data_IF_644369386231
#
_entry.id   IF_644369386231
#
_cell.length_a   1.000
_cell.length_b   1.000
_cell.length_c   1.000
_cell.angle_alpha   90.00
_cell.angle_beta   90.00
_cell.angle_gamma   90.00
#
_symmetry.space_group_name_H-M   'P 1'
#
loop_
_entity.id
_entity.type
_entity.pdbx_description
1 polymer ?
#
# COMPACT_ATOMS: atom_id res chain seq x y z
N UNK A 1 -37.80 -54.62 -11.87
CA UNK A 1 -37.20 -54.60 -10.71
C UNK A 1 -35.88 -53.57 -10.77
N UNK A 2 -36.12 -52.18 -10.89
CA UNK A 2 -35.43 -50.87 -10.24
C UNK A 2 -35.10 -50.60 -9.08
N UNK A 3 -33.90 -50.80 -8.36
CA UNK A 3 -33.60 -50.29 -7.36
C UNK A 3 -32.90 -49.21 -7.62
N UNK A 4 -33.72 -47.79 -7.01
CA UNK A 4 -33.72 -46.31 -7.14
C UNK A 4 -32.76 -46.17 -6.08
N UNK A 5 -31.37 -46.14 -5.75
CA UNK A 5 -30.18 -46.13 -4.72
C UNK A 5 -30.86 -43.96 -4.44
N UNK A 6 -31.45 -43.86 -3.37
CA UNK A 6 -31.54 -42.60 -3.04
C UNK A 6 -30.32 -42.06 -2.05
N UNK A 7 -29.48 -41.35 -3.25
CA UNK A 7 -28.57 -40.58 -2.35
C UNK A 7 -29.08 -39.37 -1.17
N UNK A 8 -28.65 -39.50 -0.37
CA UNK A 8 -29.69 -38.65 1.22
C UNK A 8 -28.59 -37.70 1.08
N UNK A 9 -28.20 -36.35 0.43
CA UNK A 9 -27.55 -35.35 0.81
C UNK A 9 -27.82 -35.09 2.14
N UNK A 10 -26.63 -34.96 3.17
CA UNK A 10 -26.76 -34.67 4.39
C UNK A 10 -26.40 -33.32 4.66
N UNK A 11 -27.57 -32.37 4.30
CA UNK A 11 -27.02 -31.00 4.56
C UNK A 11 -26.74 -30.72 5.98
N UNK A 12 -25.87 -30.58 6.69
CA UNK A 12 -25.04 -30.44 7.50
C UNK A 12 -25.88 -28.86 8.12
N UNK A 13 -26.92 -28.75 8.80
CA UNK A 13 -27.52 -27.33 9.28
C UNK A 13 -26.16 -26.92 10.26
N UNK A 14 -25.79 -26.09 10.16
CA UNK A 14 -25.07 -25.39 11.73
C UNK A 14 -25.69 -24.63 11.89
N UNK A 15 -25.66 -25.14 13.24
CA UNK A 15 -26.33 -25.21 13.94
C UNK A 15 -25.99 -23.35 14.68
N UNK A 16 -27.24 -22.65 15.00
CA UNK A 16 -26.77 -21.20 15.56
C UNK A 16 -25.92 -21.11 16.45
N UNK A 17 -25.01 -20.59 16.48
CA UNK A 17 -23.88 -20.35 17.55
C UNK A 17 -24.72 -19.46 18.22
N UNK A 18 -24.76 -19.47 19.76
CA UNK A 18 -25.34 -19.19 21.24
C UNK A 18 -24.61 -17.51 20.89
N UNK A 19 -25.34 -16.38 21.47
CA UNK A 19 -24.65 -14.94 22.03
C UNK A 19 -23.57 -15.10 22.63
N UNK A 20 -23.50 -15.76 23.40
CA UNK A 20 -22.51 -16.18 24.59
C UNK A 20 -21.71 -16.60 24.02
N UNK A 21 -21.48 -17.45 22.97
CA UNK A 21 -19.82 -18.04 21.98
C UNK A 21 -19.69 -17.17 21.37
N UNK A 22 -20.81 -16.46 20.57
CA UNK A 22 -19.84 -14.95 19.78
C UNK A 22 -19.52 -13.92 20.32
N UNK A 23 -19.77 -13.95 21.90
CA UNK A 23 -19.00 -12.53 22.30
C UNK A 23 -17.64 -13.29 23.64
N UNK A 24 -17.73 -14.57 23.52
CA UNK A 24 -16.47 -15.22 24.17
C UNK A 24 -15.35 -15.19 22.79
N UNK A 25 -15.42 -15.59 21.77
CA UNK A 25 -14.65 -15.41 21.13
C UNK A 25 -14.13 -14.31 20.47
N UNK A 26 -15.11 -13.18 20.28
CA UNK A 26 -14.74 -11.60 20.22
C UNK A 26 -13.99 -11.44 21.33
N UNK A 27 -13.73 -11.70 22.66
CA UNK A 27 -13.01 -11.17 23.62
C UNK A 27 -11.59 -11.92 23.48
N UNK A 28 -11.63 -13.01 23.01
CA UNK A 28 -10.52 -13.75 22.72
C UNK A 28 -9.57 -12.94 21.50
N UNK A 29 -10.27 -12.41 20.52
CA UNK A 29 -9.65 -12.32 19.34
C UNK A 29 -9.49 -10.82 19.80
N UNK A 30 -10.26 -9.98 20.73
CA UNK A 30 -9.22 -8.72 20.78
C UNK A 30 -8.49 -8.42 21.79
N UNK A 31 -8.03 -9.78 22.65
CA UNK A 31 -7.04 -9.80 23.43
C UNK A 31 -5.67 -9.98 23.04
N UNK A 32 -6.08 -11.38 21.62
CA UNK A 32 -4.55 -11.87 20.58
C UNK A 32 -4.15 -10.37 19.97
N UNK A 33 -5.06 -9.96 19.56
CA UNK A 33 -4.74 -8.70 18.54
C UNK A 33 -3.74 -7.60 19.51
N UNK A 34 -4.68 -7.21 21.05
CA UNK A 34 -3.93 -6.55 22.16
C UNK A 34 -2.82 -6.90 22.42
N UNK A 35 -2.40 -8.54 22.66
CA UNK A 35 -1.19 -8.84 22.52
C UNK A 35 -0.28 -8.72 21.32
N UNK A 36 -0.59 -8.83 20.34
CA UNK A 36 0.22 -8.88 19.50
C UNK A 36 0.87 -7.00 19.17
N UNK A 37 -0.22 -6.31 19.41
CA UNK A 37 0.33 -4.93 19.44
C UNK A 37 1.53 -4.78 20.16
N UNK A 38 0.80 -5.35 21.56
CA UNK A 38 2.12 -4.78 22.38
C UNK A 38 3.46 -5.19 22.25
N UNK A 39 3.50 -6.24 21.46
CA UNK A 39 4.35 -7.38 20.97
C UNK A 39 5.10 -6.95 20.10
N UNK A 40 4.99 -6.02 19.05
CA UNK A 40 5.73 -5.08 18.15
C UNK A 40 6.66 -3.89 18.74
N UNK A 41 7.89 -4.14 17.59
CA UNK A 41 8.85 -3.59 17.93
C UNK A 41 8.54 -2.13 17.71
N UNK A 42 8.21 -2.06 16.56
CA UNK A 42 8.01 -0.51 16.19
C UNK A 42 7.36 -0.21 17.13
N UNK A 43 7.55 1.92 17.27
CA UNK A 43 6.51 2.65 17.71
C UNK A 43 5.33 2.81 17.42
N UNK A 44 4.74 3.05 15.51
CA UNK A 44 3.67 3.30 14.90
C UNK A 44 3.80 2.30 14.38
N UNK A 45 2.51 1.44 14.22
CA UNK A 45 2.64 0.27 13.02
C UNK A 45 0.95 0.24 12.58
N UNK A 46 0.81 0.15 11.12
CA UNK A 46 -0.14 0.09 10.69
C UNK A 46 0.26 -1.20 9.91
N UNK A 47 -1.77 -2.09 9.79
CA UNK A 47 -1.95 -3.24 9.08
C UNK A 47 -3.28 -2.57 8.39
N UNK A 48 -2.88 -2.57 6.92
CA UNK A 48 -4.37 -2.35 6.20
C UNK A 48 -4.73 -2.58 4.91
N UNK A 49 -6.39 -2.85 4.81
CA UNK A 49 -6.63 -3.80 3.60
C UNK A 49 -6.65 -2.49 2.37
N UNK A 50 -5.62 -2.83 1.54
CA UNK A 50 -5.14 -1.97 0.38
C UNK A 50 -6.27 -1.62 -0.52
N UNK A 51 -7.23 -2.32 -0.83
CA UNK A 51 -8.29 -1.73 -1.28
C UNK A 51 -9.29 -1.26 -1.14
N UNK A 52 -9.64 -0.99 0.22
CA UNK A 52 -10.54 -0.12 0.69
C UNK A 52 -9.48 1.36 1.61
N UNK A 53 -8.21 1.25 2.27
CA UNK A 53 -7.69 1.75 2.85
C UNK A 53 -7.64 1.59 4.20
N UNK A 54 -8.71 0.84 4.68
CA UNK A 54 -9.28 0.52 6.09
C UNK A 54 -8.41 0.13 7.08
N UNK A 55 -7.86 0.42 8.22
CA UNK A 55 -6.70 0.08 9.03
C UNK A 55 -7.37 -0.87 9.64
N UNK A 56 -6.76 -2.11 9.72
CA UNK A 56 -7.63 -3.72 10.15
C UNK A 56 -6.76 -3.80 11.49
N UNK A 57 -5.28 -3.18 11.80
CA UNK A 57 -4.89 -3.22 13.36
C UNK A 57 -3.77 -1.75 13.15
N UNK A 58 -3.91 -1.45 14.16
CA UNK A 58 -2.92 0.09 14.51
C UNK A 58 -2.61 0.16 15.66
N UNK A 59 -1.20 0.61 16.48
CA UNK A 59 -0.33 0.65 17.22
C UNK A 59 0.30 2.28 16.96
N UNK A 60 -0.43 3.38 17.47
CA UNK A 60 -0.03 4.89 17.44
C UNK A 60 -0.08 4.82 15.69
N UNK A 61 -0.71 4.37 15.63
CA UNK A 61 -0.67 3.96 13.65
C UNK A 61 -1.34 5.75 13.21
N UNK A 62 -2.12 6.80 14.16
CA UNK A 62 -1.95 7.96 13.35
C UNK A 62 -1.06 9.06 14.50
N UNK A 63 0.04 8.72 14.83
CA UNK A 63 1.11 9.35 15.56
C UNK A 63 2.31 9.86 13.66
N UNK A 64 2.30 11.34 13.91
CA UNK A 64 3.15 11.52 13.27
C UNK A 64 4.75 11.47 13.61
N UNK A 65 5.55 10.65 12.50
CA UNK A 65 6.99 10.49 13.09
C UNK A 65 7.49 10.51 11.61
N UNK A 66 9.26 10.86 11.99
CA UNK A 66 9.91 11.01 10.55
C UNK A 66 9.65 9.53 10.16
N UNK A 67 9.87 9.28 8.77
CA UNK A 67 9.84 8.38 7.95
C UNK A 67 10.87 7.75 7.04
N UNK A 68 12.17 8.16 6.91
CA UNK A 68 13.01 8.25 6.69
C UNK A 68 13.20 7.78 4.81
N UNK A 69 13.64 7.08 4.34
CA UNK A 69 13.89 6.45 2.91
C UNK A 69 12.36 6.07 2.53
N UNK A 70 11.45 5.57 3.37
CA UNK A 70 10.55 4.94 2.91
C UNK A 70 9.54 6.38 1.66
N UNK A 71 10.10 7.09 2.28
CA UNK A 71 9.65 8.83 1.43
C UNK A 71 9.68 8.57 0.13
N UNK A 72 10.52 7.66 -0.06
CA UNK A 72 10.90 7.51 -1.71
C UNK A 72 9.91 6.66 -2.35
N UNK A 73 8.62 6.33 -1.73
CA UNK A 73 7.81 5.21 -2.72
C UNK A 73 7.03 6.95 -3.55
N UNK A 74 7.10 7.82 -2.39
CA UNK A 74 5.94 9.12 -3.14
C UNK A 74 6.79 9.64 -4.28
N UNK A 75 8.28 9.74 -3.96
CA UNK A 75 9.21 10.18 -4.59
C UNK A 75 8.88 9.50 -6.64
N UNK A 76 9.23 8.17 -6.21
CA UNK A 76 8.84 6.72 -7.31
C UNK A 76 7.86 7.90 -7.92
N UNK A 77 6.18 7.61 -7.58
CA UNK A 77 5.16 7.33 -7.82
C UNK A 77 4.54 8.85 -8.59
N UNK A 78 5.47 9.67 -8.11
CA UNK A 78 5.25 11.20 -9.06
C UNK A 78 6.07 11.38 -10.37
N UNK A 79 7.12 10.47 -9.91
CA UNK A 79 8.15 10.59 -11.16
C UNK A 79 7.52 9.54 -12.07
N UNK A 80 7.20 8.59 -11.77
CA UNK A 80 5.90 7.80 -12.73
C UNK A 80 4.76 8.51 -13.53
N UNK A 81 4.19 9.29 -12.90
CA UNK A 81 3.08 10.10 -13.04
C UNK A 81 3.18 10.84 -13.85
N UNK A 82 3.90 11.79 -13.44
CA UNK A 82 5.01 13.00 -14.01
C UNK A 82 6.00 12.91 -15.16
N UNK A 83 6.71 12.30 -15.01
CA UNK A 83 8.24 12.23 -15.92
C UNK A 83 7.75 11.01 -16.87
N UNK A 84 8.72 11.53 -18.14
CA UNK A 84 8.87 10.24 -19.13
C UNK A 84 10.45 9.46 -18.80
N UNK A 85 9.92 8.18 -18.93
CA UNK A 85 12.04 7.40 -18.52
C UNK A 85 12.40 7.51 -19.40
N UNK A 86 12.36 8.56 -20.38
CA UNK A 86 13.43 8.76 -21.37
C UNK A 86 14.03 9.61 -21.14
N UNK A 87 13.30 10.60 -20.13
CA UNK A 87 13.80 12.14 -20.20
C UNK A 87 15.56 11.61 -19.47
N UNK A 88 16.34 12.59 -19.94
CA UNK A 88 18.09 12.78 -19.11
C UNK A 88 17.46 13.95 -18.36
N UNK A 89 17.61 13.51 -17.11
CA UNK A 89 18.36 14.26 -15.63
C UNK A 89 19.53 14.53 -15.55
N UNK A 90 20.07 15.95 -15.34
CA UNK A 90 21.19 15.93 -15.57
C UNK A 90 21.31 16.26 -13.44
N UNK A 91 22.52 15.89 -13.43
CA UNK A 91 22.87 16.18 -11.73
C UNK A 91 23.05 17.65 -11.52
N UNK A 92 22.59 17.94 -10.61
CA UNK A 92 22.67 19.94 -9.93
C UNK A 92 24.12 19.60 -9.22
N UNK A 93 24.61 20.73 -8.49
CA UNK A 93 25.67 20.86 -7.80
C UNK A 93 24.62 20.40 -6.20
N UNK A 94 23.43 20.60 -6.19
CA UNK A 94 23.07 20.21 -4.43
C UNK A 94 22.75 18.94 -5.16
N UNK A 95 22.19 17.90 -6.00
CA UNK A 95 21.87 16.51 -6.46
C UNK A 95 23.36 15.62 -5.67
N UNK A 96 24.73 15.97 -6.67
CA UNK A 96 25.85 15.63 -6.37
C UNK A 96 26.17 15.66 -4.82
N UNK A 97 25.92 16.55 -3.95
CA UNK A 97 26.48 16.95 -2.62
C UNK A 97 25.76 16.47 -1.33
N UNK A 98 24.62 15.10 -2.32
CA UNK A 98 23.93 14.58 -1.31
C UNK A 98 24.43 13.58 0.00
N UNK A 99 24.12 13.39 1.13
CA UNK A 99 24.68 12.53 2.13
C UNK A 99 24.94 11.27 1.51
N UNK A 100 25.63 10.12 1.36
CA UNK A 100 25.16 9.08 1.36
C UNK A 100 24.00 8.38 2.29
N UNK A 101 23.13 7.56 1.51
CA UNK A 101 23.10 6.51 0.63
C UNK A 101 23.32 7.08 -0.66
N UNK A 102 24.11 7.20 -1.52
CA UNK A 102 23.90 7.88 -2.63
C UNK A 102 24.54 7.13 -3.53
N UNK A 103 24.20 7.68 -4.96
CA UNK A 103 24.96 6.89 -6.33
C UNK A 103 26.17 7.26 -6.65
N UNK A 104 26.61 8.70 -6.15
CA UNK A 104 27.53 9.24 -6.06
C UNK A 104 27.76 9.59 -7.92
N UNK A 105 26.66 10.70 -7.91
CA UNK A 105 26.61 11.98 -9.13
C UNK A 105 27.48 12.67 -9.07
N UNK A 106 28.10 12.90 -10.10
CA UNK A 106 28.65 14.42 -10.13
C UNK A 106 27.79 15.67 -11.40
N UNK A 107 28.01 16.88 -10.43
CA UNK A 107 27.68 17.98 -11.09
C UNK A 107 27.80 17.85 -12.57
N UNK A 108 26.64 18.11 -13.34
CA UNK A 108 26.77 18.17 -15.18
C UNK A 108 26.38 16.25 -15.31
N UNK A 109 26.95 15.50 -14.81
CA UNK A 109 26.24 14.14 -15.33
C UNK A 109 25.08 13.89 -15.86
N UNK A 110 24.61 12.76 -16.10
CA UNK A 110 23.27 12.57 -17.07
C UNK A 110 22.94 11.76 -16.90
N UNK A 111 21.47 10.79 -16.38
CA UNK A 111 20.90 9.69 -16.63
C UNK A 111 19.52 9.79 -17.26
N UNK A 112 18.93 8.73 -17.82
CA UNK A 112 17.63 8.65 -17.94
C UNK A 112 16.71 8.64 -16.85
N UNK A 113 15.28 9.20 -16.86
CA UNK A 113 14.67 9.00 -15.34
C UNK A 113 14.58 7.67 -15.06
N UNK A 114 14.68 7.16 -15.82
CA UNK A 114 14.17 5.21 -15.85
C UNK A 114 15.40 4.95 -14.83
N UNK A 115 16.51 4.91 -15.10
CA UNK A 115 17.79 4.23 -14.28
C UNK A 115 17.68 4.82 -12.91
N UNK A 116 17.40 5.85 -12.66
CA UNK A 116 17.37 6.73 -11.55
C UNK A 116 16.23 6.14 -10.16
N UNK A 117 15.06 5.60 -11.14
CA UNK A 117 14.21 5.32 -10.19
C UNK A 117 14.64 4.13 -10.19
N UNK A 118 15.28 2.96 -10.59
CA UNK A 118 15.61 1.51 -10.22
C UNK A 118 16.73 2.33 -9.34
N UNK A 119 17.98 3.08 -9.69
CA UNK A 119 18.34 3.76 -8.16
C UNK A 119 18.39 3.81 -7.19
N UNK A 120 16.62 4.71 -7.10
CA UNK A 120 15.82 5.22 -5.79
C UNK A 120 15.46 4.11 -5.31
N UNK A 121 15.19 2.98 -6.05
CA UNK A 121 14.09 2.29 -5.29
C UNK A 121 14.81 1.29 -4.55
N UNK A 122 15.60 0.36 -5.38
CA UNK A 122 16.64 -0.21 -5.08
C UNK A 122 18.12 -0.23 -4.20
N UNK A 123 18.22 1.05 -4.29
CA UNK A 123 19.97 0.82 -3.75
C UNK A 123 19.38 2.06 -2.20
N UNK A 124 18.08 3.16 -2.68
CA UNK A 124 17.94 4.01 -1.80
C UNK A 124 18.76 4.86 -1.88
N UNK A 125 18.91 5.33 -3.27
CA UNK A 125 20.23 6.97 -2.90
C UNK A 125 19.78 7.87 -3.53
N UNK A 126 20.35 8.97 -2.19
CA UNK A 126 19.63 10.44 -2.03
C UNK A 126 19.84 11.45 -3.09
N UNK A 127 21.00 11.53 -3.66
CA UNK A 127 21.08 12.05 -5.39
C UNK A 127 20.27 11.67 -6.37
N UNK A 128 20.02 10.44 -6.46
CA UNK A 128 19.22 10.10 -7.34
C UNK A 128 17.51 10.50 -7.13
N UNK A 129 17.44 10.94 -5.76
CA UNK A 129 15.96 11.64 -5.54
C UNK A 129 15.72 12.64 -5.55
N UNK A 130 17.22 13.84 -4.71
CA UNK A 130 17.25 15.00 -5.66
C UNK A 130 17.16 15.18 -6.83
N UNK A 131 18.04 14.60 -7.76
CA UNK A 131 18.47 14.59 -9.11
C UNK A 131 16.53 14.56 -10.14
N UNK A 132 16.17 13.49 -9.75
CA UNK A 132 14.46 13.30 -9.93
C UNK A 132 13.81 14.66 -9.61
N UNK A 133 13.56 15.24 -8.22
CA UNK A 133 13.15 16.44 -7.88
C UNK A 133 13.33 17.22 -8.56
N UNK A 134 14.44 17.76 -8.23
CA UNK A 134 14.87 18.96 -9.66
C UNK A 134 14.68 19.12 -11.11
N UNK A 135 14.85 17.69 -11.47
CA UNK A 135 14.63 17.57 -12.92
C UNK A 135 12.92 18.06 -13.08
N UNK A 136 11.63 17.18 -12.22
CA UNK A 136 10.46 17.46 -12.97
C UNK A 136 9.92 18.61 -12.25
N UNK A 137 10.07 19.28 -11.23
CA UNK A 137 9.22 20.54 -10.61
C UNK A 137 10.64 21.47 -10.49
N UNK A 138 11.47 22.04 -10.87
CA UNK A 138 12.86 22.73 -11.08
C UNK A 138 13.39 23.04 -9.46
N UNK A 139 12.98 22.33 -8.90
CA UNK A 139 13.35 22.19 -7.22
C UNK A 139 12.83 21.56 -6.57
N UNK A 140 13.78 21.60 -5.44
CA UNK A 140 13.43 20.53 -3.99
C UNK A 140 11.71 21.17 -3.33
N UNK A 141 12.55 22.20 -2.66
CA UNK A 141 10.63 22.43 -2.23
C UNK A 141 9.29 22.90 -3.17
N UNK A 142 9.66 22.95 -4.62
CA UNK A 142 8.52 23.11 -6.13
C UNK A 142 7.64 21.29 -5.11
N UNK A 143 8.93 20.58 -5.40
CA UNK A 143 8.52 18.70 -5.48
C UNK A 143 8.32 18.37 -4.07
N UNK A 144 8.48 18.91 -3.08
CA UNK A 144 8.00 18.91 -1.70
C UNK A 144 6.38 18.98 -1.64
N UNK A 145 5.85 20.49 -2.68
CA UNK A 145 4.89 21.12 -2.36
C UNK A 145 3.71 19.77 -3.24
N UNK A 146 4.16 19.48 -4.27
CA UNK A 146 3.44 18.17 -5.35
C UNK A 146 3.49 16.60 -4.67
N UNK A 147 4.37 16.21 -3.30
CA UNK A 147 4.33 15.36 -2.58
C UNK A 147 3.29 15.43 -1.62
N UNK A 148 3.05 16.82 -1.03
CA UNK A 148 1.89 17.17 -0.16
C UNK A 148 0.47 16.94 -0.74
N UNK A 149 0.28 17.90 -2.20
CA UNK A 149 -1.03 17.38 -2.82
C UNK A 149 -1.00 16.35 -3.29
N UNK A 150 -0.20 15.76 -3.94
CA UNK A 150 -0.11 13.90 -3.87
C UNK A 150 -1.08 13.26 -2.30
N UNK A 151 -0.27 13.72 -1.28
CA UNK A 151 -0.51 13.15 -0.08
C UNK A 151 -2.02 13.25 0.05
N UNK A 152 -2.31 14.62 0.04
CA UNK A 152 -4.10 15.04 -0.17
C UNK A 152 -4.94 14.22 -1.11
N UNK A 153 -4.34 14.24 -2.11
CA UNK A 153 -5.52 13.87 -3.27
C UNK A 153 -5.51 12.09 -3.03
N UNK A 154 -4.48 11.66 -1.97
CA UNK A 154 -4.51 10.16 -2.17
C UNK A 154 -5.62 9.85 -0.77
N UNK A 155 -5.64 10.91 0.30
CA UNK A 155 -6.83 10.99 1.20
C UNK A 155 -6.00 10.77 2.40
N UNK A 156 -4.64 11.09 2.83
CA UNK A 156 -3.49 11.52 3.94
C UNK A 156 -4.20 12.58 4.34
N UNK A 157 -3.94 12.77 5.68
CA UNK A 157 -3.87 13.81 6.95
C UNK A 157 -3.10 14.08 7.68
N UNK A 158 -2.18 13.00 7.82
CA UNK A 158 -1.24 12.92 9.11
C UNK A 158 0.00 12.92 8.48
N UNK A 159 0.26 13.37 7.24
CA UNK A 159 1.58 13.69 6.21
C UNK A 159 2.13 15.02 6.20
N UNK A 160 3.72 15.05 5.67
CA UNK A 160 4.05 16.48 5.78
C UNK A 160 5.44 16.14 5.36
N UNK A 161 5.64 16.51 3.64
CA UNK A 161 6.62 15.91 3.23
C UNK A 161 7.71 17.39 2.59
N UNK A 162 8.62 17.37 3.03
CA UNK A 162 9.88 18.31 3.27
C UNK A 162 11.07 18.38 2.25
N UNK A 163 11.53 16.78 2.26
CA UNK A 163 12.69 15.98 1.12
C UNK A 163 12.16 15.23 0.86
N UNK A 164 12.43 15.28 -0.78
CA UNK A 164 12.27 13.48 -2.01
C UNK A 164 13.19 12.68 -1.26
N UNK A 165 13.82 12.75 -0.78
CA UNK A 165 14.87 11.14 0.04
C UNK A 165 14.64 11.08 1.10
N UNK A 166 14.00 11.40 2.12
CA UNK A 166 13.55 10.81 3.46
C UNK A 166 14.14 11.47 4.45
N UNK A 167 15.70 12.22 4.29
CA UNK A 167 16.30 12.71 5.09
C UNK A 167 15.52 13.94 6.21
N UNK A 168 15.82 13.88 7.19
CA UNK A 168 15.16 14.57 8.24
C UNK A 168 15.23 15.87 7.95
N UNK A 169 14.41 16.79 8.08
CA UNK A 169 13.91 18.68 7.75
C UNK A 169 12.79 18.66 8.20
N UNK A 170 12.92 20.17 8.41
CA UNK A 170 11.34 20.87 8.65
C UNK A 170 11.46 22.42 7.44
N UNK A 171 10.07 22.35 7.36
CA UNK A 171 9.92 23.81 7.07
C UNK A 171 8.86 24.88 7.71
N UNK A 172 7.91 25.79 7.10
CA UNK A 172 6.98 26.73 7.82
C UNK A 172 5.88 25.72 8.36
N UNK A 173 5.55 24.53 7.47
CA UNK A 173 4.65 23.68 7.42
C UNK A 173 4.75 22.20 8.62
N UNK A 174 6.35 22.18 9.16
CA UNK A 174 6.70 21.30 9.95
C UNK A 174 7.64 20.57 9.76
N UNK A 175 7.91 19.34 10.30
CA UNK A 175 8.28 18.08 10.43
C UNK A 175 8.35 17.03 9.44
N UNK A 176 9.59 16.65 8.50
CA UNK A 176 9.36 15.74 7.34
C UNK A 176 8.80 14.36 8.26
N UNK A 177 7.07 14.04 8.34
CA UNK A 177 7.02 13.25 8.69
C UNK A 177 5.10 12.55 8.10
N UNK A 178 5.19 11.39 8.93
CA UNK A 178 3.72 10.75 8.35
C UNK A 178 3.13 9.85 9.77
N UNK A 179 1.70 9.62 8.91
CA UNK A 179 1.52 8.50 10.88
C UNK A 179 1.97 7.14 9.40
N UNK A 180 1.89 6.07 10.62
CA UNK A 180 1.70 4.66 9.71
C UNK A 180 0.77 4.68 8.98
N UNK A 181 -0.43 5.01 9.24
CA UNK A 181 -1.56 4.52 8.18
C UNK A 181 -1.79 5.31 7.21
N UNK A 182 -1.19 6.68 6.90
CA UNK A 182 -1.58 7.36 6.38
C UNK A 182 0.39 7.19 5.04
N UNK A 183 1.08 6.57 5.77
CA UNK A 183 2.28 5.60 4.66
C UNK A 183 1.77 4.51 4.30
N UNK A 184 1.07 3.50 4.73
CA UNK A 184 0.02 2.52 4.37
C UNK A 184 -0.89 2.84 3.22
N UNK A 185 -1.02 4.04 3.25
CA UNK A 185 -2.11 4.29 2.08
C UNK A 185 -1.75 4.73 1.29
N UNK A 186 -0.14 5.19 1.10
CA UNK A 186 0.32 6.02 0.08
C UNK A 186 0.69 4.70 -0.85
N UNK A 187 1.57 3.77 0.02
CA UNK A 187 2.14 2.30 -0.72
C UNK A 187 0.32 1.64 -1.10
N UNK A 188 -0.93 1.54 -1.00
CA UNK A 188 -2.03 1.25 -1.26
C UNK A 188 -1.99 1.64 -2.78
N UNK A 189 -1.78 3.08 -2.83
CA UNK A 189 -2.18 3.77 -4.01
C UNK A 189 -1.14 3.08 -4.30
N UNK A 190 0.12 3.66 -4.25
CA UNK A 190 0.77 2.74 -5.43
C UNK A 190 1.26 1.87 -6.38
N UNK A 191 0.35 0.72 -5.62
CA UNK A 191 0.14 -0.80 -5.58
C UNK A 191 -0.74 -0.96 -6.47
N UNK A 192 -2.17 -0.48 -6.27
CA UNK A 192 -3.37 -0.71 -6.67
C UNK A 192 -3.97 0.10 -7.96
N UNK A 193 -3.92 1.87 -7.09
CA UNK A 193 -4.68 2.94 -7.76
C UNK A 193 -4.01 3.44 -8.50
N UNK A 194 -2.59 4.15 -8.83
CA UNK A 194 -1.90 4.19 -9.57
C UNK A 194 -2.28 4.15 -10.71
N UNK A 195 -2.38 4.80 -12.20
CA UNK A 195 -2.75 4.63 -13.30
C UNK A 195 -0.55 3.77 -13.73
N UNK A 196 -0.05 4.36 -12.95
CA UNK A 196 1.62 3.89 -12.90
C UNK A 196 1.77 2.53 -11.85
N UNK A 197 1.28 1.92 -11.27
CA UNK A 197 0.73 0.38 -10.48
C UNK A 197 1.81 -0.15 -11.12
N UNK A 198 1.74 -0.75 -12.00
CA UNK A 198 2.67 -1.80 -12.73
C UNK A 198 3.66 -1.52 -13.02
N UNK A 199 3.61 -0.50 -13.05
CA UNK A 199 5.79 0.44 -13.25
C UNK A 199 6.48 0.04 -12.09
N UNK A 200 5.57 1.20 -11.07
CA UNK A 200 6.01 0.74 -9.68
C UNK A 200 6.25 -0.59 -9.42
N UNK A 201 5.42 -1.70 -9.34
CA UNK A 201 5.83 -3.21 -9.06
C UNK A 201 7.06 -3.51 -10.03
N UNK A 202 7.00 -3.28 -11.23
CA UNK A 202 7.82 -3.72 -11.91
C UNK A 202 9.23 -3.15 -11.43
N UNK A 203 9.60 -2.19 -11.05
CA UNK A 203 10.99 -1.44 -10.68
C UNK A 203 11.04 -2.10 -8.75
N UNK A 204 9.97 -1.85 -8.16
CA UNK A 204 10.17 -2.27 -6.54
C UNK A 204 10.53 -4.06 -6.92
N UNK A 205 9.81 -4.95 -7.57
CA UNK A 205 10.20 -6.07 -7.66
C UNK A 205 11.65 -6.70 -8.49
N UNK A 206 12.23 -5.49 -8.55
CA UNK A 206 13.55 -6.47 -9.78
C UNK A 206 14.29 -6.45 -8.55
N UNK A 207 15.18 -7.62 -8.73
CA UNK A 207 16.40 -8.22 -8.17
C UNK A 207 17.29 -7.23 -7.98
N UNK A 208 17.42 -7.05 -9.52
CA UNK A 208 19.24 -6.45 -9.69
C UNK A 208 19.03 -5.42 -10.58
N UNK A 209 19.45 -4.46 -11.02
CA UNK A 209 19.35 -3.45 -12.69
C UNK A 209 21.25 -2.64 -12.72
N UNK A 210 21.15 -3.14 -13.98
CA UNK A 210 22.56 -1.89 -14.07
C UNK A 210 22.38 -0.83 -15.66
N UNK A 211 22.92 -0.11 -15.41
CA UNK A 211 22.68 1.02 -16.24
C UNK A 211 24.29 1.53 -16.99
N UNK A 212 24.34 2.39 -17.20
CA UNK A 212 25.00 3.77 -17.44
C UNK A 212 24.76 4.77 -17.29
N UNK A 213 25.41 5.86 -16.98
CA UNK A 213 25.29 7.40 -17.57
C UNK A 213 25.04 7.75 -18.99
N UNK A 214 24.70 8.64 -19.19
CA UNK A 214 24.08 8.97 -20.73
C UNK A 214 25.29 9.00 -21.68
N UNK A 215 26.30 9.07 -21.18
CA UNK A 215 27.89 9.11 -22.21
C UNK A 215 28.07 7.98 -22.20
N UNK A 216 27.83 6.86 -21.20
CA UNK A 216 28.69 5.32 -21.21
C UNK A 216 29.63 5.66 -20.66
N UNK A 217 30.21 6.39 -19.95
CA UNK A 217 31.63 6.98 -18.89
C UNK A 217 31.62 6.09 -17.61
N UNK A 218 30.58 5.95 -16.76
CA UNK A 218 29.92 5.30 -15.83
C UNK A 218 29.33 4.11 -15.89
N UNK A 219 29.52 3.20 -14.86
CA UNK A 219 28.62 1.84 -14.97
C UNK A 219 28.69 1.42 -13.30
N UNK A 220 26.63 0.99 -13.77
CA UNK A 220 26.70 1.37 -12.08
C UNK A 220 25.33 -0.05 -12.12
N UNK A 221 25.78 -0.73 -11.03
CA UNK A 221 24.60 -2.06 -9.74
C UNK A 221 23.91 -1.50 -9.04
N UNK A 222 22.65 -1.78 -9.08
CA UNK A 222 21.74 -1.61 -7.79
C UNK A 222 21.30 -3.05 -7.52
N UNK A 223 21.64 -3.23 -6.56
CA UNK A 223 21.14 -4.43 -5.43
C UNK A 223 19.40 -4.36 -4.74
N UNK A 224 18.34 -4.85 -5.03
CA UNK A 224 17.23 -5.04 -4.18
C UNK A 224 17.45 -5.28 -2.87
N UNK A 225 17.59 -4.62 -1.72
CA UNK A 225 17.88 -4.80 -0.36
C UNK A 225 16.11 -5.12 0.76
N UNK A 226 14.95 -5.40 -0.80
CA UNK A 226 13.67 -6.02 0.04
C UNK A 226 13.72 -7.24 0.61
N UNK A 227 14.45 -7.49 1.78
CA UNK A 227 14.36 -8.81 1.94
C UNK A 227 12.49 -9.76 2.19
N UNK A 228 11.68 -8.56 2.40
CA UNK A 228 10.27 -9.03 2.38
C UNK A 228 9.86 -10.16 1.16
N UNK A 229 10.24 -9.44 -0.15
CA UNK A 229 10.02 -10.20 -1.35
C UNK A 229 10.58 -11.66 -1.62
N UNK A 230 11.75 -11.84 -0.32
CA UNK A 230 12.28 -13.35 -0.42
C UNK A 230 11.50 -14.04 0.79
N UNK A 231 11.06 -13.58 1.87
CA UNK A 231 10.73 -13.88 3.55
C UNK A 231 9.11 -14.51 3.26
N UNK A 232 8.38 -14.08 2.52
CA UNK A 232 6.93 -14.66 2.89
C UNK A 232 6.42 -14.45 1.13
N UNK A 233 5.50 -15.75 0.95
CA UNK A 233 4.80 -16.20 -0.72
C UNK A 233 4.41 -14.84 -0.44
N UNK A 234 4.06 -14.55 -1.80
CA UNK A 234 2.75 -13.50 -2.19
C UNK A 234 3.23 -11.85 -1.59
N UNK A 235 4.37 -11.69 -1.45
CA UNK A 235 5.08 -9.88 -1.18
C UNK A 235 5.31 -9.59 -2.54
N UNK A 236 4.85 -8.62 -2.68
CA UNK A 236 4.81 -7.66 -4.20
C UNK A 236 5.43 -6.48 -3.96
N UNK A 237 5.48 -5.74 -2.92
CA UNK A 237 6.47 -4.24 -2.75
C UNK A 237 7.27 -4.37 -1.63
N UNK A 238 8.15 -3.15 -1.22
CA UNK A 238 8.32 -2.86 0.10
C UNK A 238 9.69 -1.91 -0.35
N UNK A 239 9.19 -0.61 0.53
CA UNK A 239 10.65 0.30 0.90
C UNK A 239 11.02 0.45 2.36
N UNK A 240 12.73 0.43 2.67
CA UNK A 240 13.09 0.70 3.69
C UNK A 240 13.46 1.88 4.19
N UNK A 241 13.69 2.42 5.31
CA UNK A 241 14.26 3.10 5.63
C UNK A 241 15.05 3.29 6.69
N UNK A 242 15.97 4.18 6.99
CA UNK A 242 16.59 4.76 8.39
C UNK A 242 17.06 5.93 8.32
N UNK A 243 16.98 6.95 9.61
CA UNK A 243 17.59 8.20 9.95
C UNK A 243 17.92 8.07 11.32
N UNK A 244 19.01 8.81 11.99
CA UNK A 244 19.00 8.52 13.30
C UNK A 244 17.75 9.21 14.29
N UNK A 245 17.53 10.20 13.52
CA UNK A 245 16.03 10.40 14.41
C UNK A 245 14.73 9.13 14.11
N UNK A 246 14.57 8.98 12.72
CA UNK A 246 13.59 7.97 12.57
C UNK A 246 14.13 6.50 12.82
N UNK A 247 14.74 6.19 13.25
CA UNK A 247 15.04 5.02 13.27
C UNK A 247 15.03 4.18 12.19
N UNK A 248 14.74 2.54 12.61
CA UNK A 248 13.79 1.79 11.47
C UNK A 248 12.86 2.05 10.72
N UNK A 249 12.61 2.14 9.29
CA UNK A 249 11.18 2.41 9.05
C UNK A 249 11.11 1.37 8.12
N UNK A 250 9.95 1.02 7.78
CA UNK A 250 9.25 0.05 6.88
C UNK A 250 8.29 0.66 6.01
N UNK A 251 7.37 -0.21 4.84
CA UNK A 251 6.43 -0.46 4.48
C UNK A 251 6.29 -1.29 3.54
N UNK A 252 5.28 -2.33 3.39
CA UNK A 252 5.46 -3.14 2.11
C UNK A 252 4.13 -3.82 2.03
N UNK A 253 3.81 -4.20 0.81
CA UNK A 253 2.38 -5.19 0.18
C UNK A 253 2.78 -6.26 0.12
N UNK A 254 1.29 -7.50 0.69
CA UNK A 254 1.49 -8.78 0.05
C UNK A 254 0.15 -8.88 -0.17
N UNK A 255 0.20 -9.43 -1.04
CA UNK A 255 -1.20 -10.08 -2.34
C UNK A 255 -1.74 -11.84 -1.78
N UNK A 256 -2.17 -12.12 -1.23
CA UNK A 256 -2.68 -13.63 -0.46
C UNK A 256 -3.78 -13.46 -1.12
N UNK A 257 -4.23 -14.80 -2.41
CA UNK A 257 -5.27 -14.97 -3.31
C UNK A 257 -5.80 -13.89 -3.68
N UNK A 258 -7.28 -13.43 -3.28
CA UNK A 258 -8.03 -12.18 -3.55
C UNK A 258 -7.91 -10.77 -2.84
N UNK A 259 -6.61 -10.91 -1.74
CA UNK A 259 -6.31 -9.76 -0.49
C UNK A 259 -5.30 -9.27 -0.77
N UNK A 260 -4.81 -8.19 -0.89
CA UNK A 260 -4.14 -7.20 -0.77
C UNK A 260 -3.46 -6.39 0.37
N UNK A 261 -2.78 -6.90 1.28
CA UNK A 261 -2.55 -6.37 2.33
C UNK A 261 -1.68 -5.40 2.44
N UNK A 262 -1.14 -4.52 3.24
CA UNK A 262 -0.31 -3.52 3.24
C UNK A 262 0.30 -2.94 4.71
N UNK A 263 0.93 -3.14 4.92
CA UNK A 263 1.87 -2.84 6.55
C UNK A 263 3.10 -1.49 6.60
N UNK A 264 2.89 -0.50 7.35
CA UNK A 264 3.96 0.10 7.76
C UNK A 264 4.01 -0.11 9.20
N UNK A 265 5.38 0.58 9.04
CA UNK A 265 6.35 0.60 10.16
C UNK A 265 6.65 1.72 10.64
N UNK A 266 7.48 2.31 11.61
CA UNK A 266 7.64 3.28 11.86
C UNK A 266 8.51 3.30 13.37
N UNK A 267 9.88 3.88 13.37
CA UNK A 267 10.56 3.54 14.91
C UNK A 267 10.68 2.38 14.91
N UNK A 268 10.99 1.64 14.09
CA UNK A 268 11.04 0.12 14.46
C UNK A 268 12.71 -0.72 14.81
N UNK A 269 13.00 0.43 15.95
CA UNK A 269 14.39 -0.14 16.09
C UNK A 269 15.37 0.76 15.83
N UNK A 270 16.48 0.81 16.44
CA UNK A 270 17.77 1.43 16.17
C UNK A 270 19.16 1.12 15.77
N UNK A 271 20.55 1.43 15.65
CA UNK A 271 21.42 0.66 15.30
C UNK A 271 21.39 -1.03 16.39
N UNK A 272 21.94 -1.69 15.97
CA UNK A 272 21.56 -3.59 16.61
C UNK A 272 20.45 -4.19 16.53
N UNK A 273 19.20 -2.96 16.25
CA UNK A 273 18.06 -3.75 15.71
C UNK A 273 17.49 -4.13 14.41
N UNK A 274 18.35 -3.81 13.52
CA UNK A 274 17.63 -3.51 11.84
C UNK A 274 17.07 -4.71 11.42
N UNK A 275 16.96 -5.99 11.92
CA UNK A 275 16.00 -7.09 11.89
C UNK A 275 14.56 -6.92 12.68
N UNK A 276 14.37 -6.35 13.57
CA UNK A 276 12.73 -5.90 14.25
C UNK A 276 11.94 -5.68 13.16
N UNK A 277 12.33 -4.65 12.76
CA UNK A 277 11.42 -4.64 11.15
C UNK A 277 10.56 -5.74 10.39
N UNK A 278 11.72 -6.89 10.23
CA UNK A 278 11.45 -8.28 9.47
C UNK A 278 10.75 -8.49 10.69
N UNK A 279 10.57 -9.10 11.63
CA UNK A 279 9.72 -9.81 12.51
C UNK A 279 8.56 -9.14 12.91
N UNK A 280 8.23 -7.83 13.14
CA UNK A 280 7.01 -7.41 12.85
C UNK A 280 6.43 -7.57 11.42
N UNK A 281 6.90 -7.10 10.09
CA UNK A 281 6.39 -7.58 9.74
C UNK A 281 5.54 -9.10 8.82
N UNK A 282 6.47 -9.31 9.56
CA UNK A 282 5.73 -11.24 9.53
C UNK A 282 4.77 -11.34 10.42
N UNK A 283 5.20 -10.70 11.36
CA UNK A 283 3.71 -10.71 12.62
C UNK A 283 2.70 -10.36 12.08
N UNK A 284 2.19 -8.95 11.54
CA UNK A 284 1.19 -8.27 10.88
C UNK A 284 0.93 -8.82 9.55
N UNK A 285 1.41 -9.51 8.67
CA UNK A 285 0.95 -9.83 7.72
C UNK A 285 0.20 -11.40 7.92
N UNK A 286 0.82 -12.27 8.39
CA UNK A 286 0.44 -13.47 8.89
C UNK A 286 -0.75 -13.42 9.56
N UNK A 287 -0.76 -12.00 10.83
CA UNK A 287 -2.15 -11.73 11.13
C UNK A 287 -3.48 -11.72 10.56
N UNK A 288 -2.79 -10.65 9.51
CA UNK A 288 -3.87 -9.91 8.52
C UNK A 288 -4.48 -11.44 7.29
N UNK A 289 -3.74 -12.40 6.38
CA UNK A 289 -4.16 -13.52 6.21
C UNK A 289 -4.50 -14.65 7.06
N UNK A 290 -4.19 -14.65 7.95
CA UNK A 290 -5.59 -15.88 9.20
C UNK A 290 -6.35 -15.09 9.62
N UNK A 291 -6.72 -14.03 9.69
CA UNK A 291 -8.26 -13.38 10.83
C UNK A 291 -8.76 -12.49 9.80
N UNK A 292 -8.77 -12.24 8.55
CA UNK A 292 -9.13 -11.37 7.36
C UNK A 292 -9.64 -11.69 6.33
N UNK A 293 -10.96 -12.01 6.16
CA UNK A 293 -11.28 -12.50 4.42
C UNK A 293 -11.90 -11.52 4.20
N UNK A 294 -12.63 -11.63 2.51
CA UNK A 294 -13.66 -11.09 1.82
C UNK A 294 -15.16 -11.67 2.33
N UNK A 295 -15.79 -10.92 2.86
CA UNK A 295 -17.37 -11.46 2.95
C UNK A 295 -18.03 -10.43 2.13
N UNK A 296 -18.84 -11.39 1.74
CA UNK A 296 -20.10 -10.66 1.16
C UNK A 296 -20.95 -9.66 1.40
N UNK A 297 -20.72 -8.25 1.72
CA UNK A 297 -22.44 -8.26 2.74
C UNK A 297 -23.18 -7.47 2.21
N UNK A 298 -23.39 -7.46 0.77
CA UNK A 298 -24.42 -7.01 0.37
C UNK A 298 -24.51 -7.59 -1.26
N UNK A 299 -25.98 -8.66 -1.03
CA UNK A 299 -26.64 -9.14 -1.87
C UNK A 299 -27.96 -8.32 -3.04
N UNK A 300 -27.91 -7.82 -3.89
CA UNK A 300 -29.17 -7.25 -4.63
C UNK A 300 -30.12 -8.13 -4.05
N UNK A 301 -31.25 -7.55 -3.41
CA UNK A 301 -32.03 -8.11 -3.28
C UNK A 301 -33.42 -8.80 -4.55
N UNK A 302 -33.89 -10.00 -4.90
CA UNK A 302 -34.75 -9.91 -5.87
C UNK A 302 -36.06 -8.90 -6.03
N UNK A 303 -36.03 -8.28 -6.71
CA UNK A 303 -36.94 -7.73 -6.61
C UNK A 303 -38.30 -8.42 -7.70
N UNK A 304 -39.70 -8.95 -6.54
CA UNK A 304 -40.80 -9.12 -7.17
C UNK A 304 -41.10 -8.20 -8.10
N UNK A 305 -41.70 -8.90 -9.21
CA UNK A 305 -42.70 -7.82 -9.99
C UNK A 305 -43.78 -6.98 -9.03
N UNK A 306 -43.99 -5.78 -9.71
CA UNK A 306 -45.10 -5.17 -8.38
C UNK A 306 -46.29 -5.46 -9.74
N UNK A 307 -47.14 -5.88 -8.92
CA UNK A 307 -48.95 -6.05 -9.81
C UNK A 307 -49.17 -4.56 -9.96
N UNK A 308 -49.61 -4.24 -11.33
CA UNK A 308 -50.15 -2.91 -12.24
C UNK A 308 -51.66 -3.40 -11.95
N UNK A 309 -53.14 -2.67 -10.95
CA UNK A 309 -53.96 -2.55 -10.93
C UNK A 309 -54.65 -2.01 -12.34
N UNK A 310 -55.45 -2.65 -13.14
CA UNK A 310 -55.67 -2.39 -13.94
C UNK A 310 -54.90 -2.06 -15.77
N UNK A 311 -53.78 -2.44 -15.24
CA UNK A 311 -52.71 -2.42 -16.26
C UNK A 311 -53.29 -3.40 -17.33
N UNK A 312 -52.92 -3.43 -18.69
CA UNK A 312 -53.11 -4.50 -19.72
C UNK A 312 -51.80 -5.43 -19.42
N UNK A 313 -52.08 -6.35 -19.61
CA UNK A 313 -50.98 -7.65 -19.68
C UNK A 313 -50.88 -8.36 -20.96
N UNK A 314 -49.04 -8.36 -21.11
CA UNK A 314 -48.80 -8.84 -22.59
C UNK A 314 -49.06 -10.26 -22.76
N UNK A 315 -49.71 -11.02 -21.97
CA UNK A 315 -49.91 -12.43 -21.72
C UNK A 315 -51.73 -12.69 -21.87
N UNK A 316 -52.23 -11.39 -22.05
CA UNK A 316 -53.90 -11.30 -23.22
C UNK A 316 -54.54 -11.04 -22.06
N UNK A 317 -55.95 -11.30 -22.00
CA UNK A 317 -57.19 -10.67 -21.54
C UNK A 317 -57.13 -11.41 -19.70
N UNK A 318 -56.55 -12.01 -19.82
CA UNK A 318 -56.55 -12.83 -18.13
C UNK A 318 -55.32 -13.03 -17.59
N UNK A 319 -54.35 -12.38 -17.99
CA UNK A 319 -53.16 -12.25 -17.37
C UNK A 319 -52.97 -11.21 -16.25
N UNK A 320 -52.48 -11.25 -15.45
CA UNK A 320 -51.83 -9.70 -14.15
C UNK A 320 -51.04 -8.87 -14.73
N UNK A 321 -51.22 -7.98 -14.98
CA UNK A 321 -50.15 -7.09 -15.28
C UNK A 321 -49.52 -6.71 -14.20
N UNK A 322 -48.22 -6.91 -14.23
CA UNK A 322 -46.80 -6.18 -13.42
C UNK A 322 -45.89 -5.66 -13.99
N UNK A 323 -44.78 -4.72 -13.99
CA UNK A 323 -43.62 -4.36 -14.28
C UNK A 323 -42.64 -5.00 -13.38
N UNK A 324 -41.49 -5.18 -14.30
CA UNK A 324 -40.14 -5.33 -13.31
C UNK A 324 -39.54 -4.00 -13.02
N UNK A 325 -39.29 -4.46 -11.96
CA UNK A 325 -38.19 -3.21 -10.93
C UNK A 325 -36.70 -3.41 -10.94
N UNK A 326 -35.86 -2.61 -11.11
CA UNK A 326 -34.74 -2.76 -11.48
C UNK A 326 -34.15 -1.83 -10.04
N UNK A 327 -33.19 -2.20 -9.49
CA UNK A 327 -32.25 -1.53 -9.02
C UNK A 327 -31.06 -0.39 -9.86
N UNK A 328 -31.61 0.67 -9.94
CA UNK A 328 -30.17 1.98 -10.46
C UNK A 328 -29.65 2.47 -9.32
N UNK A 329 -28.06 2.23 -8.78
CA UNK A 329 -27.49 2.74 -8.11
C UNK A 329 -25.46 2.54 -8.27
N UNK A 330 -24.72 3.26 -8.24
CA UNK A 330 -23.49 3.05 -7.96
C UNK A 330 -23.41 1.33 -7.64
N UNK A 331 -22.76 0.80 -8.37
CA UNK A 331 -22.32 -0.37 -8.12
C UNK A 331 -21.49 -0.39 -6.95
N UNK A 332 -22.01 -0.77 -5.60
CA UNK A 332 -21.22 -0.86 -4.58
C UNK A 332 -20.08 -2.43 -3.90
N UNK A 333 -19.01 -1.74 -3.76
CA UNK A 333 -18.30 -3.42 -3.67
C UNK A 333 -19.22 -4.46 -2.74
N UNK A 334 -19.29 -5.39 -2.94
CA UNK A 334 -20.03 -6.19 -2.80
C UNK A 334 -19.85 -7.11 -1.84
N UNK A 335 -18.15 -6.43 -1.41
CA UNK A 335 -17.31 -7.69 -0.61
C UNK A 335 -16.23 -6.65 0.11
N UNK A 336 -16.34 -6.71 1.29
CA UNK A 336 -15.44 -6.15 2.02
C UNK A 336 -14.68 -7.38 2.85
N UNK A 337 -13.15 -6.68 3.63
CA UNK A 337 -12.23 -7.61 4.08
C UNK A 337 -12.94 -7.85 5.75
N UNK A 338 -14.01 -8.87 6.15
CA UNK A 338 -14.20 -8.60 7.67
C UNK A 338 -13.06 -9.90 8.83
N UNK A 339 -12.82 -9.28 9.88
CA UNK A 339 -12.59 -10.05 10.45
C UNK A 339 -13.16 -11.15 11.30
N UNK A 340 -13.13 -12.67 10.77
CA UNK A 340 -13.31 -13.62 11.72
C UNK A 340 -14.04 -13.35 12.67
#
# INVERSE_FOLDING_TARGET
ENERTQIMETTQQKEPVSDAQTAQEKEIREQEREQLLTRLYARSAALVDADSGRVLLGKEEHVMRPMASTTKIMTCILALEKGNPKDLVTASANAAAQPKVHLGMHEGEAFYLRDLLYSLMLESHNDSAVAIAEHLAGSVPQFARWMNEKAEEIGCTEAHFVTPNGLDGEDVGGVHSISAADLAKIMSYCVLRSPKAAEFLAITQMPAYSFSDAEGKGNFSCSNHNAFLQMMDGAISGKTGFTGDAGYCYVGALQSEDRTFVMALLACGWPNNKNYKWTDTRKLMEYGMAHYRYDEVWKIPELSKIPVENGVSQNGLFGKAAVEVEIKGKESPGKILVGD
#
